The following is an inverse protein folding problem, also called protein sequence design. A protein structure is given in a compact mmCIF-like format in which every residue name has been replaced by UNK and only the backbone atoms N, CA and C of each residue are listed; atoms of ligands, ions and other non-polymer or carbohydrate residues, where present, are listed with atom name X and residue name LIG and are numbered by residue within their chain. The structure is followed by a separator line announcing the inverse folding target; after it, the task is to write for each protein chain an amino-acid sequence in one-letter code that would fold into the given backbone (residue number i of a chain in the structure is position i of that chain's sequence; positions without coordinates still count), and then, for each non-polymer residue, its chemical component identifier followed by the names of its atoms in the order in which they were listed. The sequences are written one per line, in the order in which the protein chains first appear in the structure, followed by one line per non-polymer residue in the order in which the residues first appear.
data_IF_727681709887
#
_entry.id   IF_727681709887
#
_cell.length_a   1.000
_cell.length_b   1.000
_cell.length_c   1.000
_cell.angle_alpha   90.00
_cell.angle_beta   90.00
_cell.angle_gamma   90.00
#
_symmetry.space_group_name_H-M   'P 1'
#
loop_
_entity.id
_entity.type
_entity.pdbx_description
1 polymer ?
#
# COMPACT_ATOMS: atom_id res chain seq x y z
N UNK A 1 34.33 14.42 -11.50
CA UNK A 1 32.64 14.36 -10.96
C UNK A 1 32.83 12.89 -9.85
N UNK A 2 32.46 13.01 -8.61
CA UNK A 2 32.70 12.10 -7.55
C UNK A 2 31.37 11.54 -8.15
N UNK A 3 31.08 10.00 -8.40
CA UNK A 3 29.93 9.59 -8.07
C UNK A 3 29.78 8.95 -6.30
N UNK A 4 28.56 9.09 -5.92
CA UNK A 4 28.50 9.29 -4.65
C UNK A 4 28.37 7.41 -4.24
N UNK A 5 29.21 7.10 -3.62
CA UNK A 5 29.10 5.87 -2.83
C UNK A 5 28.27 4.85 -3.09
N UNK A 6 27.75 3.47 -3.49
CA UNK A 6 26.81 3.11 -3.26
C UNK A 6 26.41 2.35 -1.83
N UNK A 7 25.56 2.69 -0.95
CA UNK A 7 25.76 2.46 0.14
C UNK A 7 25.08 1.05 0.59
N UNK A 8 26.33 -0.24 0.18
CA UNK A 8 25.47 -1.66 0.50
C UNK A 8 24.96 -1.83 1.99
N UNK A 9 24.05 -1.62 2.15
CA UNK A 9 23.54 -2.10 3.62
C UNK A 9 23.46 -3.34 3.29
N UNK A 10 23.54 -4.57 4.24
CA UNK A 10 23.47 -5.70 4.01
C UNK A 10 21.83 -6.05 4.00
N UNK A 11 21.08 -6.36 2.41
CA UNK A 11 19.73 -6.09 2.36
C UNK A 11 18.67 -6.78 2.88
N UNK A 12 19.21 -7.42 3.37
CA UNK A 12 18.42 -8.49 4.68
C UNK A 12 17.87 -7.41 5.59
N UNK A 13 18.60 -6.84 6.24
CA UNK A 13 18.67 -5.52 7.78
C UNK A 13 17.27 -4.77 7.08
N UNK A 14 17.52 -3.93 5.91
CA UNK A 14 16.69 -3.04 5.64
C UNK A 14 15.23 -3.41 4.98
N UNK A 15 15.28 -4.84 4.37
CA UNK A 15 13.53 -5.27 4.38
C UNK A 15 13.22 -5.67 5.59
N UNK A 16 13.89 -6.33 6.73
CA UNK A 16 13.70 -6.43 8.03
C UNK A 16 12.60 -5.24 8.64
N UNK A 17 13.86 -3.83 8.31
CA UNK A 17 12.85 -2.42 8.55
C UNK A 17 11.51 -2.02 7.81
N UNK A 18 11.40 -2.48 6.74
CA UNK A 18 10.41 -1.86 5.71
C UNK A 18 9.11 -3.08 6.21
N UNK A 19 9.40 -4.08 6.25
CA UNK A 19 8.18 -4.87 6.90
C UNK A 19 7.80 -4.74 8.29
N UNK A 20 8.44 -4.33 9.06
CA UNK A 20 7.87 -3.57 10.02
C UNK A 20 7.38 -2.35 10.25
N UNK A 21 7.85 -1.48 9.29
CA UNK A 21 7.24 -0.24 9.23
C UNK A 21 6.04 -0.31 8.36
N UNK A 22 5.76 -0.77 6.94
CA UNK A 22 4.77 -1.77 6.47
C UNK A 22 3.38 -1.87 7.40
N UNK A 23 4.06 -2.79 8.32
CA UNK A 23 2.93 -3.52 9.29
C UNK A 23 2.49 -2.69 10.31
N UNK A 24 3.32 -1.22 10.64
CA UNK A 24 2.87 -0.32 11.52
C UNK A 24 2.30 1.24 11.00
N UNK A 25 1.80 0.92 9.62
CA UNK A 25 1.20 1.84 8.88
C UNK A 25 -0.25 1.31 9.12
N UNK A 26 -0.32 0.09 9.78
CA UNK A 26 -1.89 -0.32 9.39
C UNK A 26 -2.84 -0.23 8.20
N UNK A 27 -2.60 0.27 7.52
CA UNK A 27 -3.77 0.23 6.56
C UNK A 27 -3.95 -1.12 5.55
N UNK A 28 -3.51 -2.26 6.01
CA UNK A 28 -3.72 -4.06 5.89
C UNK A 28 -4.47 -4.14 6.54
N UNK A 29 -4.79 -3.48 7.65
CA UNK A 29 -5.96 -3.75 8.73
C UNK A 29 -7.35 -3.44 8.23
N UNK A 30 -7.26 -2.56 7.27
CA UNK A 30 -8.36 -1.79 5.95
C UNK A 30 -8.81 -2.19 5.11
N UNK A 31 -7.34 -3.39 4.72
CA UNK A 31 -7.71 -4.57 3.31
C UNK A 31 -7.01 -3.61 2.35
N UNK A 32 -6.28 -2.09 2.48
CA UNK A 32 -5.51 -1.01 1.18
C UNK A 32 -4.49 -2.21 0.80
N UNK A 33 -4.08 -1.91 -0.66
CA UNK A 33 -2.71 -2.01 -1.36
C UNK A 33 -2.31 -0.94 -0.86
N UNK A 34 -0.77 -0.78 -1.12
CA UNK A 34 0.32 -0.24 -0.58
C UNK A 34 0.08 1.46 -1.65
N UNK A 35 -0.43 1.16 -3.07
CA UNK A 35 -0.85 2.35 -4.08
C UNK A 35 -2.01 2.92 -3.34
N UNK A 36 -3.24 1.75 -3.02
CA UNK A 36 -4.14 2.80 -2.41
C UNK A 36 -4.49 4.01 -1.37
N UNK A 37 -3.13 3.99 -0.97
CA UNK A 37 -2.94 4.90 -0.39
C UNK A 37 -1.89 6.14 -0.79
N UNK A 38 -1.51 6.26 -2.24
CA UNK A 38 -1.12 7.04 -2.11
C UNK A 38 -1.83 8.83 -2.68
N UNK A 39 -1.03 9.93 -2.16
CA UNK A 39 -2.41 11.30 -2.59
C UNK A 39 -2.68 11.10 -3.82
N UNK A 40 -3.89 11.21 -4.50
CA UNK A 40 -4.20 11.49 -5.67
C UNK A 40 -4.09 13.12 -6.32
N UNK A 41 -2.76 13.48 -6.76
CA UNK A 41 -2.09 14.77 -7.55
C UNK A 41 -2.56 14.26 -9.04
N UNK A 42 -2.05 15.28 -9.75
CA UNK A 42 -2.57 15.13 -11.43
C UNK A 42 -1.65 14.24 -12.15
N UNK A 43 -0.84 13.64 -11.54
CA UNK A 43 0.39 12.34 -11.99
C UNK A 43 -0.26 11.24 -11.59
N UNK A 44 -0.78 11.34 -10.80
CA UNK A 44 -1.51 10.05 -10.18
C UNK A 44 -2.89 9.93 -10.89
N UNK A 45 -3.63 10.53 -11.02
CA UNK A 45 -4.97 11.10 -11.40
C UNK A 45 -4.64 10.58 -12.82
N UNK A 46 -3.89 10.29 -13.71
CA UNK A 46 -3.81 10.35 -14.92
C UNK A 46 -3.03 8.42 -14.97
N UNK A 47 -1.91 8.15 -14.10
CA UNK A 47 -1.65 7.58 -13.99
C UNK A 47 -3.03 5.89 -13.40
N UNK A 48 -4.15 6.48 -12.63
CA UNK A 48 -5.24 5.16 -12.51
C UNK A 48 -6.01 5.43 -13.68
N UNK A 49 -5.95 6.54 -14.41
CA UNK A 49 -6.65 6.29 -15.99
C UNK A 49 -6.16 5.29 -16.80
N UNK A 50 -4.93 5.12 -16.80
CA UNK A 50 -4.42 4.17 -17.64
C UNK A 50 -4.52 3.15 -17.20
N UNK A 51 -5.03 2.51 -16.21
CA UNK A 51 -5.27 1.17 -15.30
C UNK A 51 -5.81 0.20 -16.09
N UNK A 52 -5.64 -1.22 -16.63
CA UNK A 52 -6.73 -2.07 -16.84
C UNK A 52 -8.15 -1.91 -16.13
N UNK A 53 -9.21 -2.31 -16.52
CA UNK A 53 -10.50 -2.19 -15.48
C UNK A 53 -10.47 -2.84 -14.67
N UNK A 54 -10.27 -4.28 -14.67
CA UNK A 54 -10.07 -5.09 -13.72
C UNK A 54 -9.12 -4.59 -12.40
N UNK A 55 -7.85 -4.29 -12.55
CA UNK A 55 -7.04 -3.03 -11.42
C UNK A 55 -7.70 -2.13 -10.92
N UNK A 56 -8.43 -1.28 -11.60
CA UNK A 56 -9.67 -0.23 -11.56
C UNK A 56 -10.97 -0.59 -10.33
N UNK A 57 -11.05 -1.51 -10.95
CA UNK A 57 -12.57 -2.17 -10.11
C UNK A 57 -11.79 -2.69 -8.57
N UNK A 58 -10.82 -3.86 -8.73
CA UNK A 58 -10.12 -3.79 -7.25
C UNK A 58 -9.90 -2.59 -6.47
N UNK A 59 -9.51 -1.79 -6.93
CA UNK A 59 -8.99 -0.52 -6.30
C UNK A 59 -9.95 0.30 -5.84
N UNK A 60 -11.15 0.30 -6.37
CA UNK A 60 -12.89 0.69 -6.39
C UNK A 60 -13.19 0.14 -5.14
N UNK A 61 -13.26 -1.11 -5.34
CA UNK A 61 -13.53 -2.08 -4.22
C UNK A 61 -13.04 -2.21 -2.71
N UNK A 62 -11.46 -2.06 -2.64
CA UNK A 62 -10.62 -1.63 -1.45
C UNK A 62 -11.17 -0.58 -0.85
N UNK A 63 -11.06 0.55 -1.77
CA UNK A 63 -11.64 1.99 -1.44
C UNK A 63 -13.01 1.89 -0.51
N UNK A 64 -13.94 1.05 -1.31
CA UNK A 64 -15.28 0.82 -0.88
C UNK A 64 -15.18 0.20 1.04
N UNK A 65 -14.81 -0.83 0.83
CA UNK A 65 -14.61 -1.19 1.78
C UNK A 65 -13.72 -0.99 3.26
N UNK A 66 -12.77 -0.31 3.03
CA UNK A 66 -12.52 0.56 3.83
C UNK A 66 -12.92 1.64 4.39
N UNK A 67 -13.66 2.28 3.67
CA UNK A 67 -14.72 3.61 4.46
C UNK A 67 -15.85 2.91 4.76
N UNK A 68 -16.45 1.63 4.47
CA UNK A 68 -17.35 0.89 5.39
C UNK A 68 -16.89 0.33 6.53
N UNK A 69 -15.78 0.40 6.91
CA UNK A 69 -15.04 -0.05 8.10
C UNK A 69 -15.00 1.02 9.22
N UNK A 70 -13.99 1.81 8.10
CA UNK A 70 -14.00 3.34 8.71
C UNK A 70 -15.29 4.00 9.38
N UNK A 71 -16.53 4.22 8.78
CA UNK A 71 -17.77 4.12 9.08
C UNK A 71 -18.02 3.55 10.21
N UNK A 72 -18.41 1.92 10.53
CA UNK A 72 -18.06 1.44 11.71
C UNK A 72 -17.05 1.36 12.80
N UNK A 73 -15.77 2.06 12.40
CA UNK A 73 -14.93 2.06 13.56
C UNK A 73 -14.59 0.84 13.57
N UNK A 74 -14.57 -0.26 12.65
CA UNK A 74 -14.38 -1.80 12.80
C UNK A 74 -12.87 -2.05 11.84
N UNK A 75 -12.49 -3.24 11.87
CA UNK A 75 -11.09 -3.26 11.65
C UNK A 75 -11.55 -4.74 10.59
N UNK A 76 -10.70 -5.43 9.61
CA UNK A 76 -11.12 -6.50 8.85
C UNK A 76 -10.48 -7.77 10.11
N UNK A 77 -11.00 -9.09 9.77
CA UNK A 77 -10.45 -10.17 10.38
C UNK A 77 -8.74 -10.57 9.86
N UNK A 78 -7.87 -11.13 10.77
CA UNK A 78 -6.87 -10.78 10.99
C UNK A 78 -6.20 -12.15 10.01
N UNK A 79 -6.88 -12.93 9.49
CA UNK A 79 -6.33 -13.32 7.94
C UNK A 79 -6.67 -13.04 6.86
N UNK A 80 -7.63 -11.64 6.77
CA UNK A 80 -7.76 -10.87 5.57
C UNK A 80 -7.23 -10.06 5.24
N UNK A 81 -5.73 -9.59 6.18
CA UNK A 81 -4.94 -8.79 5.98
C UNK A 81 -4.23 -8.39 4.61
N UNK A 82 -3.98 -7.47 4.44
CA UNK A 82 -3.15 -7.78 2.88
C UNK A 82 -1.10 -8.09 3.75
N UNK A 83 -0.57 -9.00 3.18
CA UNK A 83 0.82 -9.31 3.51
C UNK A 83 1.62 -8.65 2.86
N UNK A 84 2.38 -8.26 3.26
CA UNK A 84 3.66 -7.40 2.83
C UNK A 84 5.08 -8.24 1.53
N UNK A 85 4.05 -9.60 1.13
CA UNK A 85 4.92 -9.99 0.06
C UNK A 85 3.94 -10.26 -1.20
N UNK A 86 2.86 -9.12 -1.00
CA UNK A 86 1.70 -9.13 -1.76
C UNK A 86 1.70 -7.64 -2.23
#
# INVERSE_FOLDING_TARGET
MAGWPAVSAPSRWLEGNQKWHYNAVRFNELGFMRDDTIYENDDVEEAIRRLPENLYNDRVFHSKTALDLSMRQQILPKQQWTKYEE
#
